data_IF_416091641713
#
_entry.id   IF_416091641713
#
_cell.length_a   1.000
_cell.length_b   1.000
_cell.length_c   1.000
_cell.angle_alpha   90.00
_cell.angle_beta   90.00
_cell.angle_gamma   90.00
#
_symmetry.space_group_name_H-M   'P 1'
#
loop_
_entity.id
_entity.type
_entity.pdbx_description
1 polymer ?
#
# COMPACT_ATOMS: atom_id res chain seq x y z
N UNK A 1 -2.21 4.16 12.91
CA UNK A 1 -1.14 4.44 12.32
C UNK A 1 -0.88 3.57 10.56
N UNK A 2 -1.17 2.83 10.74
CA UNK A 2 -0.91 1.60 9.74
C UNK A 2 -1.97 2.12 8.44
N UNK A 3 -3.02 2.62 8.70
CA UNK A 3 -3.39 3.47 7.46
C UNK A 3 -2.66 5.07 6.94
N UNK A 4 -2.41 5.58 7.41
CA UNK A 4 -1.53 6.97 7.54
C UNK A 4 -0.15 6.51 6.79
N UNK A 5 0.81 5.77 7.62
CA UNK A 5 2.01 5.38 6.51
C UNK A 5 1.41 4.12 5.13
N UNK A 6 0.51 3.93 5.05
CA UNK A 6 -0.13 3.23 4.10
C UNK A 6 -0.75 4.36 2.95
N UNK A 7 -1.43 5.59 3.39
CA UNK A 7 -1.36 6.40 2.47
C UNK A 7 -0.32 7.29 2.43
N UNK A 8 0.66 7.80 2.83
CA UNK A 8 1.81 7.98 3.13
C UNK A 8 2.97 7.71 1.75
N UNK A 9 2.62 5.95 2.02
CA UNK A 9 3.57 5.14 0.68
C UNK A 9 3.13 5.39 -0.65
N UNK A 10 1.60 5.84 -0.50
CA UNK A 10 0.76 5.56 -1.92
C UNK A 10 1.21 6.87 -2.38
N UNK A 11 1.35 7.99 -1.47
CA UNK A 11 1.87 9.57 -2.60
C UNK A 11 2.87 9.55 -2.62
N UNK A 12 3.91 8.78 -2.21
CA UNK A 12 5.15 9.25 -2.38
C UNK A 12 5.85 7.95 -3.61
N UNK A 13 4.71 6.80 -3.98
CA UNK A 13 5.17 6.14 -4.92
C UNK A 13 4.27 6.75 -6.23
N UNK A 14 3.18 7.53 -6.52
CA UNK A 14 2.68 8.67 -6.79
C UNK A 14 3.76 9.60 -7.70
N UNK A 15 4.32 10.33 -6.76
CA UNK A 15 5.45 11.08 -6.86
C UNK A 15 6.57 10.62 -7.39
N UNK A 16 7.11 9.46 -7.32
CA UNK A 16 7.91 8.72 -7.64
C UNK A 16 7.93 6.96 -7.52
N UNK A 17 7.68 6.59 -8.87
CA UNK A 17 7.54 5.45 -8.79
C UNK A 17 8.49 4.20 -8.43
N UNK A 18 9.83 5.10 -8.48
CA UNK A 18 10.94 4.19 -8.40
C UNK A 18 11.31 3.91 -6.98
N UNK A 19 10.50 4.32 -6.28
CA UNK A 19 10.46 3.95 -5.02
C UNK A 19 10.00 2.77 -4.28
N UNK A 20 9.05 2.46 -5.20
CA UNK A 20 8.21 0.85 -5.36
C UNK A 20 8.87 -0.30 -5.10
N UNK A 21 9.93 0.06 -6.21
CA UNK A 21 11.27 -0.95 -6.41
C UNK A 21 12.57 -1.28 -5.00
N UNK A 22 12.42 -0.21 -4.21
CA UNK A 22 13.01 -0.28 -3.22
C UNK A 22 12.63 -0.09 -1.91
N UNK A 23 11.52 -0.61 -2.02
CA UNK A 23 10.57 -0.45 -0.62
C UNK A 23 11.62 -0.52 0.68
N UNK A 24 12.03 -1.94 0.96
CA UNK A 24 12.76 -1.40 2.41
C UNK A 24 13.97 -1.10 2.30
N UNK A 25 14.39 -0.45 1.63
CA UNK A 25 15.57 0.67 1.08
C UNK A 25 15.05 1.92 1.38
N UNK A 26 14.21 1.96 0.96
CA UNK A 26 13.72 3.37 0.39
C UNK A 26 12.27 4.31 1.07
N UNK A 27 11.26 3.39 0.37
CA UNK A 27 10.04 3.89 0.85
C UNK A 27 9.58 4.34 2.02
N UNK A 28 10.12 2.73 3.17
CA UNK A 28 9.75 2.23 4.69
C UNK A 28 10.76 3.43 5.96
N UNK A 29 12.25 3.34 4.82
CA UNK A 29 12.65 4.40 6.02
C UNK A 29 12.39 6.18 5.80
N UNK A 30 11.86 6.09 4.64
CA UNK A 30 11.38 7.83 4.46
C UNK A 30 9.95 8.39 5.29
N UNK A 31 9.13 7.32 5.06
CA UNK A 31 8.03 7.31 6.13
C UNK A 31 8.22 6.97 7.54
N UNK A 32 9.59 6.46 7.69
CA UNK A 32 9.95 5.93 9.06
C UNK A 32 10.34 7.35 9.84
N UNK A 33 11.12 8.46 8.80
CA UNK A 33 11.16 9.33 9.17
C UNK A 33 10.35 10.69 9.56
N UNK A 34 9.64 10.44 8.39
CA UNK A 34 8.54 11.45 8.30
C UNK A 34 7.24 11.22 9.99
N UNK A 35 7.49 10.05 10.12
CA UNK A 35 6.57 9.65 11.61
C UNK A 35 7.44 9.36 12.77
N UNK A 36 8.85 9.70 12.85
CA UNK A 36 9.16 9.56 14.03
C UNK A 36 9.96 7.89 14.46
N UNK A 37 9.68 7.23 13.83
CA UNK A 37 9.22 5.78 14.15
C UNK A 37 10.99 4.81 13.40
N UNK A 38 10.33 3.33 13.14
CA UNK A 38 11.86 2.73 12.16
C UNK A 38 10.72 1.64 10.98
N UNK A 39 11.20 1.68 10.39
CA UNK A 39 10.98 0.95 9.18
C UNK A 39 10.10 -0.17 9.24
N UNK A 40 11.05 -0.84 10.05
CA UNK A 40 10.11 -2.08 10.82
C UNK A 40 9.15 -2.11 10.84
N UNK A 41 8.75 -0.69 12.26
CA UNK A 41 7.20 -0.33 12.60
C UNK A 41 6.03 -0.16 11.29
N UNK A 42 6.75 0.62 10.75
CA UNK A 42 6.14 0.88 9.35
C UNK A 42 5.68 -0.53 8.39
N UNK A 43 6.75 -1.17 8.04
CA UNK A 43 6.49 -2.88 7.56
C UNK A 43 5.36 -3.13 8.56
N UNK A 44 5.52 -3.38 9.44
CA UNK A 44 4.56 -4.56 10.17
C UNK A 44 2.88 -3.63 10.23
N UNK A 45 3.29 -2.59 10.47
CA UNK A 45 2.27 -1.44 10.95
C UNK A 45 1.00 -2.08 9.52
N UNK A 46 1.40 -1.24 8.17
CA UNK A 46 1.27 -1.86 6.98
C UNK A 46 0.38 -3.09 6.66
N UNK A 47 1.61 -4.15 6.70
CA UNK A 47 1.16 -5.41 6.70
C UNK A 47 -0.12 -5.66 7.66
N UNK A 48 -0.31 -5.55 8.68
CA UNK A 48 -1.07 -5.33 9.67
C UNK A 48 -2.79 -4.64 9.04
N UNK A 49 -2.50 -3.58 8.55
CA UNK A 49 -3.84 -2.90 8.07
C UNK A 49 -3.98 -3.54 6.43
N UNK A 50 -3.42 -3.77 5.87
CA UNK A 50 -3.94 -5.05 4.95
C UNK A 50 -4.54 -6.11 5.54
N UNK A 51 -4.03 -7.31 6.08
CA UNK A 51 -4.36 -7.83 6.88
C UNK A 51 -5.64 -7.98 7.62
N UNK A 52 -6.18 -7.53 8.38
CA UNK A 52 -7.64 -6.86 8.80
C UNK A 52 -8.49 -6.12 8.07
N UNK A 53 -7.89 -5.65 6.98
CA UNK A 53 -8.87 -5.02 5.66
C UNK A 53 -9.76 -6.93 4.78
N UNK A 54 -8.10 -7.38 4.50
CA UNK A 54 -8.54 -8.74 4.30
C UNK A 54 -9.36 -9.56 5.08
N UNK A 55 -9.35 -9.40 5.98
CA UNK A 55 -9.85 -10.61 7.05
C UNK A 55 -11.67 -10.14 7.08
N UNK A 56 -11.77 -9.15 6.73
CA UNK A 56 -12.90 -8.24 7.14
C UNK A 56 -13.86 -8.69 5.86
N UNK A 57 -13.79 -9.26 5.01
CA UNK A 57 -13.90 -9.42 3.49
C UNK A 57 -14.09 -8.14 2.32
N UNK A 58 -13.16 -7.25 3.18
CA UNK A 58 -13.30 -5.62 2.34
C UNK A 58 -12.87 -6.10 1.05
N UNK A 59 -12.65 -7.46 0.59
CA UNK A 59 -12.14 -7.55 -0.89
C UNK A 59 -12.63 -6.90 -1.93
N UNK A 60 -14.21 -7.30 -2.24
CA UNK A 60 -14.93 -6.89 -3.12
C UNK A 60 -14.64 -5.70 -2.89
N UNK A 61 -14.80 -4.26 -1.74
CA UNK A 61 -14.88 -3.03 -2.17
C UNK A 61 -13.26 -3.09 -3.08
N UNK A 62 -12.11 -3.41 -2.73
CA UNK A 62 -11.06 -3.21 -3.40
C UNK A 62 -11.45 -3.80 -5.09
N UNK A 63 -11.84 -5.12 -5.22
CA UNK A 63 -12.14 -5.38 -6.71
C UNK A 63 -13.27 -4.25 -7.11
N UNK A 64 -14.02 -3.96 -6.77
CA UNK A 64 -15.62 -2.70 -7.41
C UNK A 64 -14.44 -1.49 -7.75
N UNK A 65 -13.54 -1.23 -6.85
CA UNK A 65 -12.81 -0.16 -7.13
C UNK A 65 -12.29 0.33 -8.22
N UNK A 66 -11.57 -1.34 -8.65
CA UNK A 66 -11.30 -1.10 -10.25
C UNK A 66 -11.84 -1.66 -11.06
N UNK A 67 -12.82 -2.09 -11.03
CA UNK A 67 -14.19 -2.61 -11.69
C UNK A 67 -13.87 -3.98 -12.72
N UNK A 68 -12.31 -4.72 -11.94
CA UNK A 68 -12.33 -5.90 -12.26
C UNK A 68 -12.07 -6.49 -10.99
N UNK A 69 -12.00 -7.84 -10.96
CA UNK A 69 -11.64 -9.05 -10.33
C UNK A 69 -9.91 -8.72 -10.01
N UNK A 70 -9.12 -7.96 -8.86
CA UNK A 70 -7.76 -8.06 -8.99
C UNK A 70 -7.54 -8.84 -8.07
N UNK A 71 -8.33 -9.52 -6.85
CA UNK A 71 -7.87 -10.28 -5.81
C UNK A 71 -8.69 -11.35 -5.71
N UNK A 72 -8.68 -12.47 -5.62
CA UNK A 72 -9.46 -13.48 -4.64
C UNK A 72 -9.26 -13.49 -3.20
N UNK A 73 -10.12 -14.39 -2.47
CA UNK A 73 -10.04 -14.52 -1.05
C UNK A 73 -9.03 -15.37 -0.82
N UNK A 74 -8.17 -15.48 -1.66
CA UNK A 74 -7.23 -16.92 -1.45
C UNK A 74 -5.27 -15.94 -1.31
N UNK A 75 -5.46 -14.82 -2.41
CA UNK A 75 -4.57 -14.10 -2.51
C UNK A 75 -4.03 -12.92 -2.11
N UNK A 76 -3.81 -12.96 -1.14
CA UNK A 76 -3.95 -11.83 -0.13
C UNK A 76 -2.26 -11.26 -0.85
N UNK A 77 -2.49 -9.12 -1.17
CA UNK A 77 -1.82 -8.64 -1.64
C UNK A 77 -0.07 -8.48 -0.38
N UNK A 78 0.79 -8.21 -0.67
CA UNK A 78 1.70 -8.11 -0.12
C UNK A 78 1.71 -6.67 0.34
N UNK A 79 2.52 -5.81 0.97
CA UNK A 79 2.54 -4.31 1.43
C UNK A 79 2.74 -3.45 -0.49
N UNK A 80 4.18 -3.92 -1.03
CA UNK A 80 4.42 -3.41 -2.24
C UNK A 80 3.53 -3.73 -3.34
N UNK A 81 2.98 -4.61 -3.36
CA UNK A 81 1.84 -5.27 -4.83
C UNK A 81 0.67 -4.00 -4.03
N UNK A 82 0.07 -4.15 -2.81
CA UNK A 82 -1.06 -3.30 -2.06
C UNK A 82 -0.97 -1.44 -3.07
N UNK A 83 0.41 -0.99 -2.65
CA UNK A 83 0.75 -0.05 -2.32
C UNK A 83 1.18 0.19 -4.04
N UNK A 84 1.37 -0.09 -5.01
CA UNK A 84 1.36 -0.13 -6.41
C UNK A 84 0.47 -0.29 -6.87
N UNK A 85 -0.64 -1.02 -6.77
CA UNK A 85 -1.71 -1.03 -7.21
C UNK A 85 -2.71 0.53 -6.91
N UNK A 86 -2.68 0.50 -5.79
CA UNK A 86 -3.34 2.04 -5.32
C UNK A 86 -2.83 3.26 -5.92
N UNK A 87 -1.20 3.31 -6.32
CA UNK A 87 -0.47 4.29 -7.01
C UNK A 87 -1.18 4.12 -8.41
N UNK A 88 -0.96 2.87 -8.91
CA UNK A 88 -1.40 3.25 -10.67
C UNK A 88 -2.73 3.50 -10.47
N UNK A 89 -3.79 2.94 -10.04
CA UNK A 89 -5.10 3.67 -10.39
C UNK A 89 -4.94 5.14 -10.02
N UNK A 90 -4.19 5.96 -9.58
CA UNK A 90 -4.61 7.27 -8.79
C UNK A 90 -4.22 7.89 -10.49
N UNK A 91 -2.59 7.16 -10.77
CA UNK A 91 -2.06 7.79 -12.00
C UNK A 91 -2.95 7.35 -13.27
N UNK A 92 -3.56 6.63 -13.50
CA UNK A 92 -4.50 6.18 -14.45
C UNK A 92 -6.03 6.69 -14.81
N UNK A 93 -6.08 7.64 -13.23
CA UNK A 93 -7.48 8.21 -12.81
C UNK A 93 -7.13 10.11 -13.48
N UNK A 94 -5.62 10.33 -13.44
CA UNK A 94 -5.10 11.46 -13.27
C UNK A 94 -5.36 11.78 -15.44
N UNK A 95 -5.63 10.45 -15.98
CA UNK A 95 -5.06 10.91 -17.30
C UNK A 95 -6.42 10.64 -18.37
#
# INVERSE_FOLDING_TARGET
KGYQYLRDGIKLVVENSQKINSITKCLYPEIAKRFGTTSSKVERAIRHAIEVAWNRGKIENINNLFGTKIYTANEKPTNGEFIALIANKMLLDET
#
